data_IF_881657802378
#
_entry.id   IF_881657802378
#
_cell.length_a   1.000
_cell.length_b   1.000
_cell.length_c   1.000
_cell.angle_alpha   90.00
_cell.angle_beta   90.00
_cell.angle_gamma   90.00
#
_symmetry.space_group_name_H-M   'P 1'
#
loop_
_entity.id
_entity.type
_entity.pdbx_description
1 polymer ?
#
# COMPACT_ATOMS: atom_id res chain seq x y z
N UNK A 1 11.64 42.46 -67.58
CA UNK A 1 10.42 43.02 -68.15
C UNK A 1 9.35 42.78 -67.08
N UNK A 2 8.75 44.05 -66.59
CA UNK A 2 7.27 43.99 -66.03
C UNK A 2 6.79 43.13 -65.15
N UNK A 3 6.31 43.94 -63.26
CA UNK A 3 5.56 45.00 -63.15
C UNK A 3 4.01 44.09 -63.13
N UNK A 4 3.14 43.21 -61.70
CA UNK A 4 2.57 44.71 -61.35
C UNK A 4 1.92 43.65 -60.30
N UNK A 5 1.82 44.17 -58.78
CA UNK A 5 0.84 45.13 -57.95
C UNK A 5 -0.43 44.24 -57.76
N UNK A 6 -0.95 44.37 -56.32
CA UNK A 6 -2.44 44.10 -56.12
C UNK A 6 -2.45 44.15 -54.59
N UNK A 7 -2.65 44.97 -53.89
CA UNK A 7 -3.62 45.55 -52.77
C UNK A 7 -4.23 44.95 -52.03
N UNK A 8 -4.81 44.37 -50.97
CA UNK A 8 -6.02 44.31 -50.46
C UNK A 8 -6.17 44.07 -49.10
N UNK A 9 -5.93 45.28 -48.26
CA UNK A 9 -6.22 45.28 -46.74
C UNK A 9 -7.61 45.06 -46.36
N UNK A 10 -8.10 44.07 -45.80
CA UNK A 10 -9.25 44.16 -45.46
C UNK A 10 -9.60 43.75 -43.70
N UNK A 11 -9.71 44.68 -42.84
CA UNK A 11 -9.92 44.57 -41.39
C UNK A 11 -11.33 44.21 -41.36
N UNK A 12 -11.28 42.68 -40.85
CA UNK A 12 -12.84 42.93 -40.19
C UNK A 12 -13.01 42.85 -38.52
N UNK A 13 -13.48 43.64 -38.23
CA UNK A 13 -14.23 43.72 -36.73
C UNK A 13 -15.49 43.24 -36.67
N UNK A 14 -15.83 42.27 -36.00
CA UNK A 14 -16.92 41.94 -35.00
C UNK A 14 -17.12 42.84 -34.05
N UNK A 15 -18.01 43.82 -34.24
CA UNK A 15 -19.27 44.52 -33.22
C UNK A 15 -19.99 43.64 -32.49
N UNK A 16 -20.03 43.08 -31.01
CA UNK A 16 -20.74 42.90 -30.49
C UNK A 16 -21.73 43.23 -29.98
N UNK A 17 -23.24 43.48 -30.00
CA UNK A 17 -23.67 44.36 -29.06
C UNK A 17 -23.76 44.18 -27.77
N UNK A 18 -23.80 45.05 -26.58
CA UNK A 18 -24.04 45.85 -25.32
C UNK A 18 -25.63 45.01 -24.81
N UNK A 19 -26.50 44.09 -24.50
CA UNK A 19 -27.06 43.86 -23.25
C UNK A 19 -27.21 44.22 -22.18
N UNK A 20 -27.70 45.80 -21.83
CA UNK A 20 -28.49 46.26 -21.11
C UNK A 20 -28.92 44.88 -19.86
N UNK A 21 -28.23 44.98 -18.29
CA UNK A 21 -29.13 43.69 -17.80
C UNK A 21 -29.49 44.54 -16.73
N UNK A 22 -30.87 44.86 -16.47
CA UNK A 22 -31.35 45.43 -15.45
C UNK A 22 -31.25 45.12 -13.80
N UNK A 23 -30.54 46.28 -13.41
CA UNK A 23 -30.65 46.03 -11.64
C UNK A 23 -31.57 45.71 -10.99
N UNK A 24 -32.19 44.51 -10.47
CA UNK A 24 -33.36 44.77 -9.51
C UNK A 24 -32.58 44.43 -8.47
N UNK A 25 -32.91 45.17 -7.38
CA UNK A 25 -32.84 45.89 -6.48
C UNK A 25 -33.32 44.35 -5.35
N UNK A 26 -32.39 44.24 -4.83
CA UNK A 26 -32.47 43.21 -3.31
C UNK A 26 -32.88 44.40 -2.23
N UNK A 27 -33.79 44.31 -1.31
CA UNK A 27 -33.84 45.30 -0.16
C UNK A 27 -33.12 44.48 1.01
N UNK A 28 -32.34 45.02 1.12
CA UNK A 28 -32.05 44.37 2.41
C UNK A 28 -32.25 44.35 3.77
N UNK A 29 -32.75 42.73 4.18
CA UNK A 29 -33.48 42.78 5.59
C UNK A 29 -32.74 43.27 6.69
N UNK A 30 -32.24 43.76 7.26
CA UNK A 30 -31.72 44.12 8.37
C UNK A 30 -32.29 43.85 9.54
N UNK A 31 -31.94 42.53 10.15
CA UNK A 31 -32.39 42.03 11.71
C UNK A 31 -31.39 42.89 13.08
N UNK A 32 -31.49 43.38 13.50
CA UNK A 32 -30.89 43.98 14.63
C UNK A 32 -30.19 43.30 15.50
N UNK A 33 -28.79 43.39 15.51
CA UNK A 33 -28.25 42.15 16.22
C UNK A 33 -28.74 42.08 17.62
N UNK A 34 -29.12 43.47 18.47
CA UNK A 34 -29.87 42.80 19.85
C UNK A 34 -30.87 42.09 19.79
N UNK A 35 -31.89 41.62 18.90
CA UNK A 35 -32.79 40.19 18.91
C UNK A 35 -32.21 38.58 18.75
N UNK A 36 -30.84 39.16 17.62
CA UNK A 36 -30.25 37.54 17.83
C UNK A 36 -29.63 37.01 19.28
N UNK A 37 -28.64 38.03 20.28
CA UNK A 37 -28.47 37.59 21.64
C UNK A 37 -29.71 37.65 22.85
N UNK A 38 -30.59 37.95 22.61
CA UNK A 38 -31.48 37.69 23.30
C UNK A 38 -32.07 35.98 23.49
N UNK A 39 -31.68 35.79 22.21
CA UNK A 39 -32.74 34.06 21.36
C UNK A 39 -31.62 33.31 21.84
N UNK A 40 -30.05 33.56 22.30
CA UNK A 40 -29.59 32.68 22.83
C UNK A 40 -29.26 32.27 23.73
N UNK A 41 -29.66 33.56 24.92
CA UNK A 41 -29.67 33.49 26.45
C UNK A 41 -31.07 32.67 26.94
N UNK A 42 -31.97 32.50 26.21
CA UNK A 42 -33.59 32.06 26.04
C UNK A 42 -33.19 30.32 25.76
N UNK A 43 -32.35 29.92 24.68
CA UNK A 43 -31.92 28.57 24.34
C UNK A 43 -30.53 28.17 25.72
N UNK A 44 -30.17 29.10 26.57
CA UNK A 44 -29.00 28.42 27.73
C UNK A 44 -29.90 28.42 28.52
N UNK A 45 -30.43 28.89 28.92
CA UNK A 45 -31.22 28.54 30.30
C UNK A 45 -32.24 27.32 30.50
N UNK A 46 -33.25 27.03 29.19
CA UNK A 46 -33.71 25.58 29.11
C UNK A 46 -32.83 24.39 29.26
N UNK A 47 -31.64 24.71 28.94
CA UNK A 47 -30.58 23.31 28.98
C UNK A 47 -29.88 22.83 30.97
N UNK A 48 -30.32 24.05 31.85
CA UNK A 48 -30.03 23.63 33.30
C UNK A 48 -30.93 23.60 34.08
N UNK A 49 -32.48 23.37 33.30
CA UNK A 49 -33.35 22.62 34.57
C UNK A 49 -33.52 21.41 34.46
N UNK A 50 -32.98 20.06 33.65
CA UNK A 50 -33.39 19.39 33.86
C UNK A 50 -32.36 18.23 35.29
N UNK A 51 -33.39 17.54 36.03
CA UNK A 51 -32.92 17.38 37.30
C UNK A 51 -31.78 15.94 36.25
N UNK A 52 -30.98 15.35 37.46
CA UNK A 52 -30.05 14.24 36.52
C UNK A 52 -31.18 12.82 37.04
N UNK A 53 -31.63 12.48 36.18
CA UNK A 53 -32.10 11.03 35.91
C UNK A 53 -30.92 9.97 36.48
N UNK A 54 -31.21 9.64 37.91
CA UNK A 54 -31.17 8.36 38.44
C UNK A 54 -31.21 7.62 37.81
N UNK A 55 -31.13 6.38 36.97
CA UNK A 55 -30.82 5.44 36.34
C UNK A 55 -30.15 4.52 37.63
N UNK A 56 -31.14 4.05 38.77
CA UNK A 56 -31.01 2.89 39.22
C UNK A 56 -31.03 1.67 38.27
N UNK A 57 -29.82 1.06 38.38
CA UNK A 57 -29.73 -0.11 37.75
C UNK A 57 -28.95 -1.44 39.13
N UNK A 58 -30.13 -1.71 39.38
CA UNK A 58 -30.25 -3.07 39.70
C UNK A 58 -29.89 -4.23 39.07
N UNK A 59 -28.38 -4.07 39.14
CA UNK A 59 -27.48 -5.46 38.45
C UNK A 59 -27.60 -5.59 39.83
N UNK A 60 -28.35 -7.37 39.91
CA UNK A 60 -27.88 -8.04 41.02
C UNK A 60 -26.63 -8.45 40.58
N UNK A 61 -25.57 -8.19 41.81
CA UNK A 61 -24.23 -8.17 42.13
C UNK A 61 -23.56 -9.73 42.70
N UNK A 62 -23.97 -10.55 41.37
CA UNK A 62 -23.61 -12.52 41.76
C UNK A 62 -22.10 -12.19 42.09
N UNK A 63 -21.44 -11.90 43.61
CA UNK A 63 -20.50 -12.30 43.98
C UNK A 63 -19.86 -13.99 44.02
N UNK A 64 -19.61 -14.13 42.57
CA UNK A 64 -19.02 -15.67 42.58
C UNK A 64 -17.80 -15.19 43.59
N UNK A 65 -17.66 -15.58 44.44
CA UNK A 65 -16.75 -16.23 45.64
C UNK A 65 -15.83 -17.19 44.92
N UNK A 66 -14.77 -17.29 44.65
CA UNK A 66 -13.87 -19.10 44.88
C UNK A 66 -13.88 -19.45 45.90
N UNK A 67 -14.77 -20.67 45.82
CA UNK A 67 -14.82 -21.38 47.14
C UNK A 67 -13.44 -22.47 47.04
N UNK A 68 -12.24 -22.23 46.94
CA UNK A 68 -11.20 -22.42 48.07
C UNK A 68 -11.43 -23.19 48.94
N UNK A 69 -11.72 -24.64 49.03
CA UNK A 69 -11.61 -25.84 50.08
C UNK A 69 -10.25 -26.08 50.15
N UNK A 70 -9.53 -26.15 50.83
CA UNK A 70 -8.20 -26.69 51.10
C UNK A 70 -8.53 -27.82 50.80
N UNK A 71 -7.84 -28.53 49.90
CA UNK A 71 -7.71 -29.89 49.27
C UNK A 71 -6.57 -30.38 50.29
N UNK A 72 -7.21 -30.90 51.70
CA UNK A 72 -6.38 -32.32 52.33
C UNK A 72 -5.69 -32.58 51.71
N UNK A 73 -4.19 -33.18 51.96
CA UNK A 73 -3.75 -34.48 50.45
C UNK A 73 -4.14 -35.89 51.68
N UNK A 74 -5.05 -36.37 50.83
CA UNK A 74 -4.97 -37.89 51.01
C UNK A 74 -3.84 -39.04 50.63
N UNK A 75 -3.81 -40.21 50.92
CA UNK A 75 -2.76 -40.77 50.97
C UNK A 75 -2.09 -41.25 49.46
N UNK A 76 -1.11 -40.89 49.09
CA UNK A 76 -0.58 -41.52 48.06
C UNK A 76 -1.48 -43.04 48.06
N UNK A 77 -1.98 -43.37 46.83
CA UNK A 77 -2.39 -44.31 45.91
C UNK A 77 -1.32 -44.32 44.82
N UNK A 78 -0.60 -45.24 44.46
CA UNK A 78 0.43 -45.34 43.89
C UNK A 78 0.15 -45.12 42.32
N UNK A 79 0.49 -44.35 42.20
CA UNK A 79 0.62 -43.92 39.98
C UNK A 79 1.92 -44.64 39.87
N UNK A 80 1.89 -45.68 38.83
CA UNK A 80 2.71 -46.52 38.09
C UNK A 80 3.87 -45.40 37.86
N UNK A 81 4.47 -45.54 37.99
CA UNK A 81 5.99 -44.68 37.34
C UNK A 81 6.38 -45.14 36.12
N UNK A 82 5.18 -45.81 35.08
CA UNK A 82 5.02 -46.37 34.15
C UNK A 82 4.57 -45.59 33.02
N UNK A 83 3.44 -44.87 33.68
CA UNK A 83 2.17 -44.60 33.20
C UNK A 83 2.85 -42.94 33.02
N UNK A 84 4.17 -41.79 33.45
CA UNK A 84 4.65 -40.82 32.78
C UNK A 84 5.41 -41.23 31.22
N UNK A 85 4.19 -41.23 30.27
CA UNK A 85 4.58 -40.59 29.27
C UNK A 85 5.05 -39.17 28.49
N UNK A 86 6.59 -39.04 28.87
CA UNK A 86 7.23 -38.46 28.59
C UNK A 86 7.34 -38.16 27.14
N UNK A 87 5.88 -37.73 26.63
CA UNK A 87 5.54 -36.73 25.23
C UNK A 87 6.71 -35.65 25.04
N UNK A 88 7.76 -36.13 24.89
CA UNK A 88 8.61 -34.93 24.33
C UNK A 88 7.99 -34.07 23.08
N UNK A 89 7.86 -32.76 23.17
CA UNK A 89 6.98 -31.90 22.31
C UNK A 89 7.92 -32.13 20.96
N UNK A 90 7.32 -32.82 20.09
CA UNK A 90 8.10 -32.97 18.66
C UNK A 90 7.77 -31.44 17.95
N UNK A 91 8.70 -30.33 17.69
CA UNK A 91 9.06 -29.63 17.87
C UNK A 91 8.81 -30.10 16.09
N UNK A 92 7.95 -30.11 15.26
CA UNK A 92 7.80 -29.93 13.57
C UNK A 92 8.01 -28.77 12.81
N UNK A 93 9.22 -28.02 12.66
CA UNK A 93 9.30 -27.03 12.05
C UNK A 93 8.64 -27.47 10.69
N UNK A 94 7.51 -26.31 10.33
CA UNK A 94 6.79 -26.54 9.13
C UNK A 94 7.24 -25.76 8.48
N UNK A 95 8.03 -25.73 7.46
CA UNK A 95 8.51 -24.30 6.25
C UNK A 95 7.29 -24.38 5.34
N UNK A 96 6.39 -23.69 5.75
CA UNK A 96 5.58 -23.05 5.29
C UNK A 96 5.88 -21.73 4.23
N UNK A 97 6.07 -22.05 2.51
CA UNK A 97 6.20 -21.18 1.81
C UNK A 97 5.01 -19.96 1.47
N UNK A 98 4.66 -18.95 1.83
CA UNK A 98 3.41 -17.65 1.39
C UNK A 98 4.32 -17.37 0.58
N UNK A 99 2.82 -17.48 -0.87
CA UNK A 99 2.98 -16.60 -2.12
C UNK A 99 1.47 -16.06 -2.40
N UNK A 100 2.01 -14.60 -1.81
CA UNK A 100 0.77 -13.88 -2.47
C UNK A 100 0.51 -13.36 -4.03
N UNK A 101 -0.37 -13.51 -4.81
CA UNK A 101 -0.78 -13.79 -5.75
C UNK A 101 -2.06 -12.56 -6.18
N UNK A 102 -1.94 -11.63 -7.11
CA UNK A 102 -2.61 -10.76 -8.10
C UNK A 102 -2.99 -11.15 -9.16
N UNK A 103 -4.48 -11.04 -9.69
CA UNK A 103 -4.90 -11.66 -10.68
C UNK A 103 -5.53 -10.65 -11.29
N UNK A 104 -5.34 -10.41 -12.72
CA UNK A 104 -6.20 -8.96 -13.34
C UNK A 104 -6.61 -9.29 -14.40
N UNK A 105 -7.75 -9.15 -15.51
CA UNK A 105 -7.60 -9.21 -16.78
C UNK A 105 -7.28 -8.38 -17.65
N UNK A 106 -6.90 -8.52 -18.82
CA UNK A 106 -6.59 -7.83 -19.84
C UNK A 106 -6.72 -6.40 -19.95
N UNK A 107 -7.64 -5.75 -19.26
CA UNK A 107 -7.60 -4.76 -19.24
C UNK A 107 -7.05 -4.26 -18.02
N UNK A 108 -6.27 -4.50 -17.18
CA UNK A 108 -5.89 -4.31 -15.80
C UNK A 108 -7.06 -3.97 -14.72
N UNK A 109 -7.94 -4.87 -14.60
CA UNK A 109 -8.61 -5.08 -13.39
C UNK A 109 -8.67 -6.03 -12.95
N UNK A 110 -8.39 -5.60 -11.60
CA UNK A 110 -8.13 -7.15 -10.38
C UNK A 110 -9.12 -8.03 -10.33
N UNK A 111 -9.21 -9.72 -10.46
CA UNK A 111 -10.24 -10.39 -10.94
C UNK A 111 -10.32 -11.30 -9.52
N UNK A 112 -11.25 -11.12 -8.80
CA UNK A 112 -11.47 -11.46 -7.27
C UNK A 112 -12.64 -12.56 -7.51
N UNK A 113 -12.77 -13.58 -6.36
CA UNK A 113 -13.70 -14.86 -6.17
C UNK A 113 -12.97 -16.19 -7.01
N UNK A 114 -12.24 -16.16 -6.93
CA UNK A 114 -11.51 -17.63 -7.42
C UNK A 114 -10.92 -18.40 -6.28
N UNK A 115 -11.44 -19.52 -6.54
CA UNK A 115 -11.09 -20.84 -5.48
C UNK A 115 -9.94 -21.40 -5.69
N UNK A 116 -9.48 -22.17 -4.74
CA UNK A 116 -8.28 -22.79 -4.45
C UNK A 116 -7.85 -23.82 -5.93
N UNK A 117 -8.67 -24.16 -6.04
CA UNK A 117 -8.59 -25.16 -7.29
C UNK A 117 -8.42 -24.89 -8.99
N UNK A 118 -8.50 -23.25 -9.04
CA UNK A 118 -8.38 -21.97 -9.84
C UNK A 118 -6.47 -22.18 -10.19
N UNK A 119 -5.99 -22.33 -9.13
CA UNK A 119 -4.42 -22.21 -8.93
C UNK A 119 -3.81 -23.79 -8.90
N UNK A 120 -2.65 -23.62 -9.64
CA UNK A 120 -1.65 -25.20 -9.53
C UNK A 120 -0.38 -24.11 -9.59
N UNK A 121 0.50 -24.46 -8.05
CA UNK A 121 1.55 -24.08 -8.13
C UNK A 121 2.90 -24.90 -8.42
N UNK A 122 3.81 -24.50 -9.05
CA UNK A 122 5.00 -25.71 -8.99
C UNK A 122 6.39 -24.78 -8.43
N UNK A 123 7.26 -25.95 -7.55
CA UNK A 123 8.66 -25.30 -7.78
C UNK A 123 9.43 -26.14 -8.46
N UNK A 124 9.61 -25.32 -9.24
CA UNK A 124 10.64 -25.53 -10.51
C UNK A 124 10.29 -26.11 -11.47
N UNK A 125 9.78 -27.25 -11.79
CA UNK A 125 9.22 -28.48 -12.10
C UNK A 125 8.08 -29.28 -11.49
N UNK A 126 8.54 -29.86 -10.27
CA UNK A 126 7.58 -30.28 -9.51
C UNK A 126 6.49 -29.64 -9.17
N UNK A 127 4.99 -29.56 -9.17
CA UNK A 127 3.69 -29.64 -8.86
C UNK A 127 3.93 -29.40 -6.91
N UNK A 128 3.37 -28.96 -6.26
CA UNK A 128 3.46 -28.58 -4.97
C UNK A 128 1.45 -28.48 -4.97
N UNK A 129 1.55 -28.87 -3.64
CA UNK A 129 0.09 -29.06 -2.95
C UNK A 129 -0.02 -28.17 -2.12
N UNK A 130 -1.27 -27.21 -2.30
CA UNK A 130 -1.88 -25.81 -1.68
C UNK A 130 -2.28 -26.14 -0.51
N UNK A 131 -1.64 -26.31 0.50
CA UNK A 131 -2.03 -26.26 1.88
C UNK A 131 -2.59 -24.55 2.63
N UNK A 132 -2.89 -24.02 2.11
CA UNK A 132 -3.62 -22.97 2.48
C UNK A 132 -3.55 -21.89 1.66
N UNK A 133 -4.56 -21.42 1.75
CA UNK A 133 -5.73 -20.68 0.72
C UNK A 133 -6.22 -19.86 1.31
N UNK A 134 -5.94 -18.27 1.45
CA UNK A 134 -6.45 -17.02 1.44
C UNK A 134 -6.51 -16.05 0.56
N UNK A 135 -7.95 -15.93 0.41
CA UNK A 135 -7.99 -14.09 -0.34
C UNK A 135 -8.43 -12.69 0.71
N UNK A 136 -8.67 -12.91 2.57
CA UNK A 136 -9.08 -12.58 3.39
C UNK A 136 -8.22 -11.19 3.05
N UNK A 137 -8.33 -10.27 3.59
CA UNK A 137 -7.59 -8.78 3.84
C UNK A 137 -7.29 -9.09 5.30
N UNK A 138 -5.82 -8.93 5.49
CA UNK A 138 -4.96 -8.88 6.74
C UNK A 138 -4.00 -7.73 6.67
N UNK A 139 -3.93 -6.98 7.74
CA UNK A 139 -2.80 -6.05 8.03
C UNK A 139 -1.72 -6.21 8.07
N UNK A 140 -1.24 -5.12 7.04
CA UNK A 140 -0.10 -4.92 6.29
C UNK A 140 0.97 -4.04 7.01
N UNK A 141 2.05 -4.35 6.85
CA UNK A 141 3.38 -3.22 7.07
C UNK A 141 3.63 -2.75 5.66
N UNK A 142 3.47 -1.49 5.46
CA UNK A 142 3.57 -0.62 4.08
C UNK A 142 4.68 0.67 4.32
N UNK A 143 6.08 0.62 3.34
CA UNK A 143 6.66 1.19 3.64
C UNK A 143 6.51 2.04 1.62
N UNK A 144 6.62 3.42 2.14
CA UNK A 144 6.54 4.34 0.63
C UNK A 144 7.95 4.82 0.64
N UNK A 145 8.59 4.93 -0.52
CA UNK A 145 9.36 5.53 -0.61
C UNK A 145 9.63 6.11 -2.30
N UNK A 146 9.54 7.58 -1.28
CA UNK A 146 9.10 8.57 -2.13
C UNK A 146 10.56 9.63 -2.55
N UNK A 147 10.43 9.58 -4.14
CA UNK A 147 11.40 10.52 -4.95
C UNK A 147 11.38 12.23 -4.92
N UNK A 148 12.36 13.06 -4.16
CA UNK A 148 12.18 14.16 -3.81
C UNK A 148 13.48 15.09 -4.65
N UNK A 149 14.03 14.69 -5.98
CA UNK A 149 15.06 14.59 -6.56
C UNK A 149 14.13 16.28 -7.63
N UNK A 150 15.66 16.48 -8.10
CA UNK A 150 15.02 17.99 -8.55
C UNK A 150 14.24 17.78 -10.14
N UNK A 151 14.17 16.62 -11.08
CA UNK A 151 12.94 16.53 -11.33
C UNK A 151 11.57 16.39 -11.53
N UNK A 152 11.28 15.97 -10.02
CA UNK A 152 9.84 15.80 -9.37
C UNK A 152 9.32 17.35 -9.29
N UNK A 153 9.86 18.10 -9.20
CA UNK A 153 9.47 19.52 -9.11
C UNK A 153 8.08 19.76 -9.33
N UNK A 154 7.63 19.80 -10.87
CA UNK A 154 6.60 20.11 -11.35
C UNK A 154 5.70 19.04 -11.28
N UNK A 155 5.80 17.85 -10.56
CA UNK A 155 5.19 16.39 -10.19
C UNK A 155 4.45 16.40 -8.96
N UNK A 156 5.64 16.92 -8.48
CA UNK A 156 5.28 16.83 -6.49
C UNK A 156 3.86 16.59 -6.19
N UNK A 157 3.22 18.05 -6.27
CA UNK A 157 2.00 18.03 -5.50
C UNK A 157 1.27 16.71 -6.12
N UNK A 158 1.25 16.54 -7.12
CA UNK A 158 0.13 15.21 -7.63
C UNK A 158 0.90 14.19 -6.86
N UNK A 159 2.36 13.49 -6.75
CA UNK A 159 2.93 12.48 -6.06
C UNK A 159 2.40 12.57 -4.75
N UNK A 160 2.54 14.07 -3.69
CA UNK A 160 1.78 14.23 -2.79
C UNK A 160 0.14 13.52 -2.61
N UNK A 161 -0.44 13.95 -3.71
CA UNK A 161 -1.51 13.53 -3.59
C UNK A 161 -2.04 12.22 -3.53
N UNK A 162 -1.05 11.28 -4.63
CA UNK A 162 -1.48 10.27 -4.98
C UNK A 162 -0.78 9.08 -3.26
N UNK A 163 0.54 10.01 -2.47
CA UNK A 163 0.53 9.14 -1.74
C UNK A 163 -0.77 9.19 -0.59
N UNK A 164 -1.50 10.07 -0.35
CA UNK A 164 -2.96 10.56 0.79
C UNK A 164 -3.61 9.49 -0.24
N UNK A 165 -4.23 9.62 -1.59
CA UNK A 165 -5.04 8.32 -2.31
C UNK A 165 -5.14 6.53 -1.49
N UNK A 166 -3.26 6.45 -1.48
CA UNK A 166 -3.31 5.55 -1.13
C UNK A 166 -3.66 5.46 0.17
N UNK A 167 -3.18 5.78 1.31
CA UNK A 167 -3.15 5.56 2.49
C UNK A 167 -5.03 5.64 3.53
N UNK A 168 -5.87 6.49 2.07
CA UNK A 168 -6.95 6.36 1.99
C UNK A 168 -7.74 4.77 2.16
N UNK A 169 -6.78 4.17 1.42
CA UNK A 169 -7.38 2.71 0.91
C UNK A 169 -6.42 1.55 2.35
N UNK A 170 -6.08 1.89 3.40
CA UNK A 170 -5.27 1.28 4.55
C UNK A 170 -6.24 0.75 5.21
N UNK A 171 -6.65 0.10 6.03
CA UNK A 171 -6.97 -0.93 7.09
C UNK A 171 -6.33 -0.03 8.54
N UNK A 172 -7.25 0.31 9.49
CA UNK A 172 -6.77 1.17 10.65
C UNK A 172 -5.81 0.00 11.39
N UNK A 173 -5.63 -1.03 11.08
CA UNK A 173 -4.73 -1.69 12.04
C UNK A 173 -3.40 -1.69 11.11
N UNK A 174 -3.23 -1.50 9.69
CA UNK A 174 -1.71 -1.06 8.79
C UNK A 174 -0.96 -0.56 9.54
N UNK A 175 0.14 -0.44 9.76
CA UNK A 175 1.37 0.32 9.61
C UNK A 175 2.22 0.52 8.58
N UNK A 176 2.25 2.19 9.10
CA UNK A 176 3.52 2.65 7.72
C UNK A 176 5.00 3.44 8.41
N UNK A 177 5.93 3.60 7.17
CA UNK A 177 6.85 4.29 7.19
C UNK A 177 7.17 4.65 6.27
N UNK A 178 8.14 6.21 6.07
CA UNK A 178 7.95 6.52 4.60
C UNK A 178 9.47 6.85 4.25
N UNK A 179 10.45 6.72 3.69
CA UNK A 179 11.45 7.27 3.18
C UNK A 179 11.55 8.36 1.82
N UNK A 180 12.12 9.34 1.99
CA UNK A 180 11.82 10.13 0.50
C UNK A 180 13.75 10.17 0.65
N UNK A 181 13.86 10.49 -1.19
CA UNK A 181 15.33 9.98 -0.95
C UNK A 181 15.12 11.45 -2.84
N UNK A 182 16.71 11.88 -2.64
CA UNK A 182 17.51 12.58 -3.46
C UNK A 182 18.47 11.87 -3.48
N UNK A 183 19.80 13.09 -3.52
CA UNK A 183 21.24 12.78 -2.90
C UNK A 183 21.41 11.77 -2.30
N UNK A 184 20.66 11.58 -1.42
CA UNK A 184 20.74 10.17 -0.24
C UNK A 184 19.36 9.43 0.19
N UNK A 185 18.96 8.56 0.52
CA UNK A 185 17.64 8.07 1.26
C UNK A 185 17.44 8.79 2.59
N UNK A 186 16.57 9.09 3.16
CA UNK A 186 16.53 9.78 4.51
C UNK A 186 15.07 9.22 5.24
N UNK A 187 14.95 8.63 6.17
CA UNK A 187 13.33 8.34 7.09
C UNK A 187 13.03 9.43 7.44
N UNK A 188 12.13 9.58 7.29
CA UNK A 188 11.32 10.70 7.65
C UNK A 188 10.29 10.62 8.63
N UNK A 189 9.72 9.35 8.23
CA UNK A 189 8.83 9.02 9.29
C UNK A 189 9.22 7.10 10.15
N UNK A 190 9.31 6.89 10.71
CA UNK A 190 9.38 5.17 11.64
C UNK A 190 7.64 4.77 11.23
N UNK A 191 7.78 3.67 11.56
CA UNK A 191 6.72 2.91 11.94
C UNK A 191 5.86 3.52 12.57
N UNK A 192 4.82 3.87 12.18
CA UNK A 192 3.21 4.34 12.42
C UNK A 192 2.24 3.66 12.48
N UNK A 193 0.63 4.17 12.95
CA UNK A 193 -0.23 3.93 12.27
C UNK A 193 -1.48 4.98 12.05
N UNK A 194 -0.79 6.34 12.13
CA UNK A 194 -1.05 7.74 11.94
C UNK A 194 -0.43 8.41 10.53
N UNK A 195 -1.65 8.20 9.45
CA UNK A 195 -1.47 8.49 7.95
C UNK A 195 -1.09 10.24 8.91
N UNK A 196 -1.68 11.11 9.16
CA UNK A 196 -1.31 12.25 9.22
C UNK A 196 -0.05 12.69 9.33
N UNK A 197 0.21 12.29 10.32
CA UNK A 197 1.64 12.39 10.41
C UNK A 197 2.82 11.88 9.45
N UNK A 198 2.46 11.00 8.59
CA UNK A 198 3.37 10.90 7.55
C UNK A 198 2.86 12.10 6.18
N UNK A 199 1.50 12.30 6.43
CA UNK A 199 1.41 13.72 5.68
C UNK A 199 1.66 15.34 5.89
N UNK A 200 1.92 15.14 6.79
CA UNK A 200 2.52 16.74 7.75
C UNK A 200 3.74 16.64 7.37
N UNK A 201 4.66 15.57 7.82
CA UNK A 201 5.89 15.43 7.26
C UNK A 201 6.23 16.16 5.91
N UNK A 202 5.46 15.05 4.88
CA UNK A 202 5.43 15.02 3.38
C UNK A 202 5.78 16.79 2.81
N UNK A 203 4.58 17.56 3.62
CA UNK A 203 4.43 18.48 2.97
C UNK A 203 5.35 19.57 2.88
N UNK A 204 6.05 19.76 3.87
CA UNK A 204 7.72 20.62 4.03
C UNK A 204 8.73 20.41 3.73
N UNK A 205 8.49 19.42 2.79
CA UNK A 205 9.80 18.50 1.69
C UNK A 205 9.87 19.61 0.71
N UNK A 206 11.04 19.73 0.19
CA UNK A 206 11.32 20.52 -1.04
C UNK A 206 12.13 19.53 -2.07
N UNK A 207 11.42 19.71 -3.52
CA UNK A 207 12.11 18.41 -4.15
C UNK A 207 13.61 19.29 -4.73
N UNK A 208 14.77 18.62 -4.67
CA UNK A 208 16.08 18.78 -5.36
C UNK A 208 17.01 17.70 -4.80
N UNK A 209 18.06 17.91 -5.54
CA UNK A 209 19.77 17.20 -5.72
C UNK A 209 19.15 16.05 -6.70
N UNK A 210 20.06 15.26 -6.69
CA UNK A 210 19.96 14.04 -7.35
C UNK A 210 19.14 12.86 -7.32
N UNK A 211 19.50 12.09 -7.57
CA UNK A 211 18.71 10.31 -7.51
C UNK A 211 18.92 9.39 -6.93
N UNK A 212 19.14 9.21 -5.99
CA UNK A 212 19.35 7.74 -5.21
C UNK A 212 18.44 6.68 -4.71
N UNK A 213 17.78 6.53 -5.94
CA UNK A 213 16.87 5.60 -6.15
C UNK A 213 17.17 3.90 -5.13
N UNK A 214 18.01 3.10 -5.94
CA UNK A 214 18.68 2.09 -5.62
C UNK A 214 19.16 1.92 -3.58
N UNK A 215 19.89 3.29 -3.75
CA UNK A 215 20.03 3.56 -1.68
C UNK A 215 18.95 3.55 -0.75
N UNK A 216 17.72 4.03 -1.68
CA UNK A 216 16.05 4.65 -1.00
C UNK A 216 15.30 2.60 -0.82
N UNK A 217 15.79 1.97 -2.24
CA UNK A 217 15.20 0.42 -1.96
C UNK A 217 15.82 -0.31 -1.12
N UNK A 218 17.67 -0.30 -0.94
CA UNK A 218 17.85 -1.09 0.21
C UNK A 218 17.40 -0.33 1.82
N UNK A 219 17.26 0.56 2.14
CA UNK A 219 17.18 1.37 3.53
C UNK A 219 15.79 0.76 3.25
N UNK A 220 14.66 0.96 2.81
CA UNK A 220 13.10 0.41 2.66
C UNK A 220 13.28 -1.42 2.35
N UNK A 221 14.11 -2.22 2.25
CA UNK A 221 14.04 -3.42 2.17
C UNK A 221 14.45 -3.88 3.93
N UNK A 222 15.86 -2.61 4.22
CA UNK A 222 16.42 -3.03 5.29
C UNK A 222 15.27 -2.92 6.39
N UNK A 223 14.41 -1.81 6.41
CA UNK A 223 13.61 -1.25 7.51
C UNK A 223 12.34 -2.26 7.62
N UNK A 224 12.15 -2.92 6.39
CA UNK A 224 11.11 -4.06 6.56
C UNK A 224 11.51 -5.39 7.36
N UNK A 225 12.37 -5.28 7.29
CA UNK A 225 12.69 -6.60 8.62
C UNK A 225 12.38 -5.90 10.05
N UNK A 226 12.11 -4.45 10.53
CA UNK A 226 11.60 -4.58 12.09
C UNK A 226 9.72 -4.73 11.56
N UNK A 227 9.44 -4.68 10.48
CA UNK A 227 8.12 -4.68 10.71
C UNK A 227 7.44 -6.17 11.58
N UNK A 228 5.77 -5.48 11.36
CA UNK A 228 4.84 -5.98 12.86
C UNK A 228 4.41 -6.80 12.45
N UNK A 229 3.85 -6.78 10.89
CA UNK A 229 3.11 -7.85 10.21
C UNK A 229 3.57 -8.97 8.95
N UNK A 230 3.22 -10.03 8.81
CA UNK A 230 4.28 -10.93 7.65
C UNK A 230 3.77 -10.60 6.30
N UNK A 231 2.61 -9.91 5.94
CA UNK A 231 2.48 -9.26 4.66
C UNK A 231 3.19 -7.77 4.95
N UNK A 232 4.05 -7.18 3.85
CA UNK A 232 5.05 -6.57 3.52
C UNK A 232 4.83 -6.05 2.05
N UNK A 233 5.31 -4.47 2.36
CA UNK A 233 5.11 -3.81 0.78
C UNK A 233 5.32 -2.83 0.95
N UNK A 234 6.16 -2.54 -0.43
CA UNK A 234 6.86 -1.40 -0.89
C UNK A 234 6.35 -0.70 -1.55
N UNK A 235 5.78 0.30 -1.75
CA UNK A 235 5.57 1.59 -2.66
C UNK A 235 6.48 2.56 -3.15
N UNK A 236 6.94 2.46 -4.08
CA UNK A 236 8.05 3.32 -4.71
C UNK A 236 7.54 4.09 -5.60
N UNK A 237 7.32 5.62 -5.20
CA UNK A 237 7.05 6.60 -6.54
C UNK A 237 8.05 7.33 -6.76
N UNK A 238 8.46 7.56 -7.80
CA UNK A 238 9.47 8.19 -8.81
C UNK A 238 9.70 8.47 -10.05
N UNK A 239 10.17 9.26 -10.73
CA UNK A 239 10.49 9.73 -11.94
C UNK A 239 11.10 8.61 -12.92
N UNK A 240 11.76 7.72 -11.90
CA UNK A 240 12.67 6.51 -12.23
C UNK A 240 14.27 6.45 -12.89
N UNK A 241 14.94 7.36 -12.36
CA UNK A 241 16.20 7.28 -13.38
C UNK A 241 16.92 7.26 -11.89
N UNK A 242 17.97 6.27 -11.75
CA UNK A 242 19.26 6.53 -10.82
C UNK A 242 19.81 6.94 -11.22
N UNK A 243 21.03 7.88 -10.61
CA UNK A 243 22.05 8.54 -11.18
C UNK A 243 23.03 8.82 -9.81
N UNK A 244 22.40 8.76 -8.82
CA UNK A 244 23.71 8.86 -7.86
C UNK A 244 23.71 7.50 -6.33
N UNK A 245 23.15 6.50 -6.83
CA UNK A 245 23.06 5.56 -5.85
C UNK A 245 24.79 4.97 -5.85
N UNK A 246 24.36 4.55 -4.60
CA UNK A 246 26.74 3.37 -4.46
C UNK A 246 25.73 2.12 -4.10
N UNK A 247 24.55 1.65 -4.31
CA UNK A 247 24.47 -0.08 -4.94
C UNK A 247 24.21 0.24 -6.22
N UNK A 248 24.61 -1.01 -6.77
CA UNK A 248 24.34 -1.43 -8.23
C UNK A 248 23.20 -2.37 -8.48
N UNK A 249 22.46 -1.98 -9.58
CA UNK A 249 21.55 -2.94 -10.01
C UNK A 249 21.25 -4.77 -9.35
N UNK A 250 22.46 -4.75 -9.90
CA UNK A 250 22.78 -6.61 -9.31
C UNK A 250 22.49 -6.75 -7.67
N UNK A 251 23.28 -5.90 -7.19
CA UNK A 251 23.31 -5.56 -5.32
C UNK A 251 21.78 -6.06 -5.29
N UNK A 252 20.85 -4.36 -5.72
CA UNK A 252 19.64 -4.39 -5.38
C UNK A 252 18.40 -5.59 -5.87
N UNK A 253 18.53 -6.04 -6.96
CA UNK A 253 17.89 -7.01 -7.28
C UNK A 253 17.89 -8.79 -6.46
N UNK A 254 19.52 -8.61 -5.93
CA UNK A 254 19.39 -9.55 -4.72
C UNK A 254 19.04 -9.66 -3.58
N UNK A 255 19.56 -8.28 -2.96
CA UNK A 255 18.51 -7.86 -1.90
C UNK A 255 17.17 -8.29 -1.57
N UNK A 256 16.63 -7.63 -3.09
CA UNK A 256 14.80 -7.57 -3.36
C UNK A 256 14.50 -9.17 -3.33
N UNK A 257 15.57 -9.99 -4.35
CA UNK A 257 15.31 -11.77 -4.29
C UNK A 257 14.72 -12.30 -2.75
N UNK A 258 15.73 -11.91 -1.80
CA UNK A 258 15.83 -12.44 -0.25
C UNK A 258 14.80 -11.65 0.27
N UNK A 259 14.13 -10.37 0.04
CA UNK A 259 13.53 -9.97 1.28
C UNK A 259 11.79 -10.39 0.42
N UNK A 260 11.26 -11.19 1.79
CA UNK A 260 9.75 -11.22 1.49
C UNK A 260 9.07 -10.19 1.65
N UNK A 261 8.92 -9.11 0.71
CA UNK A 261 8.69 -7.94 0.39
C UNK A 261 7.87 -7.65 -0.89
N UNK A 262 6.94 -7.87 -0.67
CA UNK A 262 6.30 -7.07 -2.25
C UNK A 262 6.67 -5.75 -2.37
N UNK A 263 7.14 -5.55 -3.86
CA UNK A 263 7.40 -4.46 -4.29
C UNK A 263 6.41 -4.05 -5.45
N UNK A 264 5.56 -2.49 -5.04
CA UNK A 264 5.05 -1.60 -6.35
C UNK A 264 5.81 -0.70 -6.64
N UNK A 265 5.27 -0.22 -7.62
CA UNK A 265 6.16 1.29 -8.08
C UNK A 265 5.36 2.02 -9.72
N UNK A 266 5.11 3.21 -9.12
CA UNK A 266 4.06 4.28 -9.55
C UNK A 266 5.54 4.98 -10.39
N UNK A 267 5.86 4.92 -11.76
CA UNK A 267 7.00 5.63 -12.36
C UNK A 267 6.40 6.91 -13.27
N UNK A 268 6.62 7.95 -13.40
CA UNK A 268 6.18 9.55 -13.59
C UNK A 268 7.08 10.06 -14.47
N UNK A 269 7.04 9.73 -15.74
CA UNK A 269 7.98 9.89 -17.21
C UNK A 269 7.47 11.02 -18.11
N UNK A 270 8.50 11.72 -18.33
CA UNK A 270 8.11 12.83 -19.39
C UNK A 270 8.57 12.18 -20.60
N UNK A 271 7.42 11.82 -21.78
CA UNK A 271 7.12 11.14 -22.70
C UNK A 271 7.80 12.14 -24.07
N UNK A 272 7.37 13.64 -23.89
CA UNK A 272 8.30 14.45 -24.85
C UNK A 272 10.30 14.71 -24.82
N UNK A 273 10.17 15.19 -23.79
CA UNK A 273 11.57 15.24 -22.86
C UNK A 273 12.60 14.60 -22.50
N UNK A 274 12.59 12.99 -22.45
CA UNK A 274 12.62 11.93 -21.34
C UNK A 274 14.32 11.93 -21.27
N UNK A 275 15.05 12.48 -19.92
CA UNK A 275 16.53 12.25 -19.77
C UNK A 275 17.11 10.36 -20.25
N UNK A 276 18.31 10.32 -20.45
CA UNK A 276 18.96 8.69 -20.36
C UNK A 276 18.31 8.19 -19.47
N UNK A 277 18.43 8.51 -18.05
CA UNK A 277 17.62 7.74 -17.07
C UNK A 277 16.18 7.63 -17.01
N UNK A 278 15.47 8.10 -16.84
CA UNK A 278 14.01 8.38 -17.73
C UNK A 278 13.39 7.66 -18.45
N UNK A 279 14.68 7.17 -19.84
CA UNK A 279 14.22 6.07 -20.64
C UNK A 279 14.89 4.07 -19.90
N UNK A 280 15.66 4.75 -18.93
CA UNK A 280 15.89 3.17 -18.16
C UNK A 280 15.02 2.67 -17.24
N UNK A 281 14.58 3.98 -16.21
CA UNK A 281 14.07 4.09 -15.01
C UNK A 281 12.43 3.41 -15.48
N UNK A 282 11.71 2.80 -16.19
CA UNK A 282 10.51 1.63 -16.68
C UNK A 282 10.95 0.75 -16.63
N UNK A 283 12.29 0.03 -17.38
CA UNK A 283 12.44 -1.17 -17.21
C UNK A 283 13.46 -1.84 -15.67
N UNK A 284 13.92 -0.64 -14.89
CA UNK A 284 14.81 -0.88 -13.79
C UNK A 284 13.66 -1.50 -12.94
N UNK A 285 12.28 -0.22 -12.56
CA UNK A 285 11.03 -0.38 -11.81
C UNK A 285 10.19 -2.00 -12.28
N UNK A 286 10.34 -2.09 -13.01
CA UNK A 286 8.98 -3.38 -13.79
C UNK A 286 9.99 -4.67 -13.03
N UNK A 287 11.50 -5.31 -13.65
CA UNK A 287 12.29 -5.77 -12.86
C UNK A 287 12.11 -5.93 -11.99
N UNK A 288 12.71 -4.98 -11.19
CA UNK A 288 12.35 -5.09 -9.35
C UNK A 288 11.17 -5.27 -8.60
N UNK A 289 9.89 -5.04 -9.69
CA UNK A 289 8.83 -5.50 -9.20
C UNK A 289 7.94 -7.03 -9.36
N UNK A 290 8.43 -7.05 -10.65
CA UNK A 290 8.26 -8.66 -11.08
C UNK A 290 8.77 -9.64 -10.26
N UNK A 291 9.92 -9.21 -9.60
CA UNK A 291 10.83 -10.21 -8.79
C UNK A 291 10.08 -10.66 -7.57
N UNK A 292 9.49 -9.67 -6.82
CA UNK A 292 8.64 -9.67 -5.88
C UNK A 292 6.67 -10.52 -6.04
N UNK A 293 6.53 -10.37 -7.03
CA UNK A 293 4.85 -10.48 -7.37
C UNK A 293 4.40 -9.21 -7.24
N UNK A 294 4.94 -8.11 -7.45
CA UNK A 294 4.12 -6.80 -7.60
C UNK A 294 4.07 -6.04 -8.65
N UNK A 295 4.37 -5.39 -8.93
CA UNK A 295 3.97 -4.42 -10.51
C UNK A 295 4.36 -2.68 -10.65
N UNK A 296 5.23 -2.36 -12.01
CA UNK A 296 5.56 -1.14 -12.07
C UNK A 296 4.17 -0.64 -12.70
N UNK A 297 3.76 0.62 -12.24
CA UNK A 297 2.43 1.65 -13.41
C UNK A 297 3.56 2.28 -14.01
N UNK A 298 3.50 2.85 -15.53
CA UNK A 298 4.27 3.78 -15.73
C UNK A 298 2.49 4.75 -16.15
N UNK A 299 2.80 5.84 -15.85
CA UNK A 299 1.89 7.04 -15.67
C UNK A 299 2.67 8.27 -16.50
N UNK A 300 1.93 8.88 -17.61
CA UNK A 300 2.30 10.05 -18.53
C UNK A 300 1.70 10.93 -18.05
N UNK A 301 0.44 11.34 -17.44
CA UNK A 301 -0.28 12.42 -16.85
C UNK A 301 -0.17 11.94 -15.42
N UNK A 302 0.45 13.16 -14.83
CA UNK A 302 0.23 13.37 -12.83
C UNK A 302 -1.29 13.06 -12.57
N UNK A 303 -2.13 13.54 -13.18
CA UNK A 303 -3.06 13.63 -12.69
C UNK A 303 -4.18 12.39 -12.48
N UNK A 304 -3.48 11.05 -12.88
CA UNK A 304 -3.74 10.03 -13.30
C UNK A 304 -3.10 9.18 -11.74
N UNK A 305 -2.03 10.08 -10.58
CA UNK A 305 -1.27 9.14 -10.10
C UNK A 305 -2.04 9.04 -8.83
N UNK A 306 -3.04 9.68 -8.66
CA UNK A 306 -4.01 9.07 -7.40
C UNK A 306 -5.06 8.04 -8.05
N UNK A 307 -5.35 8.15 -8.76
CA UNK A 307 -6.07 6.55 -9.70
C UNK A 307 -5.55 5.51 -9.40
N UNK A 308 -4.00 5.20 -9.57
CA UNK A 308 -3.07 4.39 -9.90
C UNK A 308 -2.76 3.91 -8.16
N UNK A 309 -2.52 4.81 -7.22
CA UNK A 309 -1.96 4.90 -5.94
C UNK A 309 -3.41 4.07 -5.33
N UNK A 310 -4.37 4.16 -5.77
CA UNK A 310 -5.97 3.70 -5.36
C UNK A 310 -5.80 2.35 -5.34
N UNK A 311 -5.47 2.13 -6.84
CA UNK A 311 -5.54 0.75 -7.44
C UNK A 311 -4.64 -0.35 -6.93
N UNK A 312 -3.33 0.30 -6.40
CA UNK A 312 -2.39 -0.41 -5.98
C UNK A 312 -2.92 -0.91 -4.16
N UNK A 313 -3.45 -0.52 -3.76
CA UNK A 313 -3.73 -0.03 -2.06
C UNK A 313 -5.05 -1.24 -2.05
N UNK A 314 -5.58 -1.33 -3.38
CA UNK A 314 -7.05 -2.41 -3.31
C UNK A 314 -6.71 -3.61 -4.08
N UNK A 315 -5.61 -3.27 -5.22
CA UNK A 315 -4.60 -4.72 -5.35
C UNK A 315 -4.18 -5.49 -4.03
N UNK A 316 -3.36 -4.82 -3.07
CA UNK A 316 -2.42 -4.96 -1.95
C UNK A 316 -4.00 -5.94 -0.85
N UNK A 317 -4.77 -5.09 -0.84
CA UNK A 317 -5.86 -5.94 -0.26
C UNK A 317 -6.90 -7.05 -0.80
N UNK A 318 -6.84 -7.10 -2.24
CA UNK A 318 -7.28 -8.23 -2.10
C UNK A 318 -6.87 -9.59 -2.88
N UNK A 319 -5.29 -9.74 -2.50
CA UNK A 319 -4.38 -10.40 -3.32
C UNK A 319 -4.80 -11.84 -2.39
N UNK A 320 -4.94 -12.84 -3.35
CA UNK A 320 -5.22 -14.61 -3.29
C UNK A 320 -3.09 -14.74 -2.61
N UNK A 321 -3.73 -15.11 -1.27
CA UNK A 321 -2.33 -16.43 -0.53
C UNK A 321 -1.96 -17.96 -0.79
N UNK A 322 -1.44 -18.38 -1.40
CA UNK A 322 -0.89 -19.89 -1.49
C UNK A 322 -0.04 -20.24 -0.64
N UNK A 323 -0.73 -21.04 0.13
CA UNK A 323 0.85 -21.57 1.27
C UNK A 323 0.79 -22.61 0.82
N UNK A 324 2.19 -23.36 0.88
CA UNK A 324 2.70 -24.66 0.43
C UNK A 324 3.75 -25.43 1.21
N UNK A 325 4.12 -26.48 1.44
CA UNK A 325 5.36 -26.91 2.26
C UNK A 325 5.94 -27.57 0.66
N UNK A 326 7.21 -27.35 0.92
CA UNK A 326 8.06 -27.49 0.15
C UNK A 326 8.41 -29.34 0.00
N UNK A 327 8.26 -29.85 -1.34
CA UNK A 327 8.67 -31.21 -1.24
C UNK A 327 10.24 -31.51 -0.86
N UNK A 328 10.77 -30.33 -1.36
CA UNK A 328 12.16 -30.50 -1.23
C UNK A 328 12.45 -29.61 0.11
N UNK A 329 13.11 -30.58 1.56
CA UNK A 329 13.35 -29.89 2.95
C UNK A 329 14.65 -29.55 2.69
N UNK A 330 14.90 -29.72 1.44
CA UNK A 330 16.92 -29.67 2.13
C UNK A 330 16.51 -27.49 2.67
N UNK A 331 17.56 -27.40 3.96
CA UNK A 331 17.94 -26.01 3.96
C UNK A 331 19.47 -25.48 3.39
N UNK A 332 19.69 -25.48 1.91
CA UNK A 332 20.62 -25.12 1.11
C UNK A 332 21.32 -24.00 0.55
N UNK A 333 20.40 -22.81 1.61
CA UNK A 333 20.03 -21.63 0.98
C UNK A 333 20.48 -21.65 -0.33
N UNK A 334 19.73 -22.25 -1.52
CA UNK A 334 19.69 -22.08 -2.95
C UNK A 334 17.86 -21.31 -3.22
N UNK A 335 18.26 -20.81 -4.42
CA UNK A 335 16.77 -20.02 -5.23
C UNK A 335 16.27 -21.29 -5.55
N UNK A 336 15.24 -21.55 -5.29
CA UNK A 336 13.79 -22.12 -5.92
C UNK A 336 13.12 -21.56 -6.42
N UNK A 337 12.89 -21.76 -7.52
CA UNK A 337 11.53 -20.67 -8.74
C UNK A 337 10.57 -21.51 -7.89
N UNK A 338 9.38 -20.20 -8.38
CA UNK A 338 7.82 -20.36 -8.19
C UNK A 338 7.87 -20.12 -9.24
N UNK A 339 6.28 -20.82 -9.89
CA UNK A 339 5.51 -20.61 -10.89
C UNK A 339 4.20 -21.20 -10.48
N UNK A 340 3.18 -19.88 -10.41
CA UNK A 340 1.56 -19.99 -10.11
C UNK A 340 1.15 -20.17 -11.63
N UNK A 341 0.18 -21.06 -11.91
CA UNK A 341 -0.58 -21.02 -12.98
C UNK A 341 -1.97 -21.26 -12.90
N UNK A 342 -2.38 -20.35 -13.64
CA UNK A 342 -3.90 -20.24 -13.33
C UNK A 342 -5.34 -21.25 -14.28
N UNK A 343 -5.91 -21.87 -13.49
CA UNK A 343 -7.01 -22.91 -14.55
C UNK A 343 -8.26 -21.82 -14.42
N UNK A 344 -8.27 -21.08 -15.33
CA UNK A 344 -9.57 -20.38 -15.18
C UNK A 344 -11.00 -20.80 -15.13
N UNK A 345 -11.75 -20.21 -14.37
CA UNK A 345 -13.23 -20.46 -15.20
C UNK A 345 -13.74 -20.46 -16.43
N UNK A 346 -14.58 -20.97 -16.97
CA UNK A 346 -15.24 -21.04 -18.04
C UNK A 346 -15.83 -19.09 -18.23
N UNK A 347 -15.62 -18.91 -19.45
CA UNK A 347 -16.17 -17.00 -19.49
C UNK A 347 -15.34 -16.44 -19.42
N UNK A 348 -14.32 -16.48 -18.83
CA UNK A 348 -13.26 -14.96 -18.12
C UNK A 348 -12.26 -15.08 -19.67
N UNK A 349 -11.90 -13.60 -19.92
CA UNK A 349 -10.88 -13.63 -21.05
C UNK A 349 -9.73 -14.21 -20.49
N UNK A 350 -8.43 -13.87 -21.12
CA UNK A 350 -7.37 -14.63 -20.74
C UNK A 350 -7.03 -13.56 -19.49
N UNK A 351 -6.58 -14.13 -18.39
CA UNK A 351 -6.38 -13.37 -17.50
C UNK A 351 -4.90 -13.78 -16.96
N UNK A 352 -4.04 -12.21 -16.19
CA UNK A 352 -2.41 -12.26 -16.05
C UNK A 352 -2.14 -13.05 -14.33
N UNK A 353 -1.50 -13.61 -14.28
CA UNK A 353 -1.02 -13.80 -13.18
C UNK A 353 0.45 -12.85 -12.49
N UNK A 354 0.17 -12.59 -11.48
CA UNK A 354 1.57 -11.96 -10.24
C UNK A 354 1.53 -12.52 -9.65
N UNK A 355 2.94 -12.89 -9.43
CA UNK A 355 3.17 -13.75 -7.74
C UNK A 355 4.52 -13.82 -8.31
N UNK A 356 5.44 -13.86 -6.74
CA UNK A 356 6.92 -13.86 -6.65
C UNK A 356 7.82 -14.96 -7.88
N UNK A 357 8.46 -14.35 -7.89
CA UNK A 357 9.39 -15.69 -8.98
C UNK A 357 10.28 -16.60 -8.51
N UNK A 358 10.30 -16.49 -7.08
CA UNK A 358 11.06 -17.25 -6.27
C UNK A 358 11.08 -17.04 -4.93
N UNK A 359 12.32 -17.85 -4.10
CA UNK A 359 12.75 -17.60 -2.72
C UNK A 359 14.06 -18.10 -2.53
N UNK A 360 14.41 -17.96 -1.86
CA UNK A 360 15.95 -18.85 -0.94
C UNK A 360 15.45 -19.73 -0.25
N UNK A 361 15.81 -20.77 -0.33
CA UNK A 361 15.64 -21.97 0.90
C UNK A 361 16.21 -21.37 1.88
N UNK A 362 15.84 -21.75 3.14
CA UNK A 362 16.56 -21.72 4.61
C UNK A 362 17.97 -21.90 4.41
N UNK A 363 18.78 -21.15 5.01
CA UNK A 363 20.36 -22.19 5.44
C UNK A 363 20.23 -22.45 6.72
N UNK A 364 20.76 -23.38 7.24
CA UNK A 364 21.27 -23.93 8.09
C UNK A 364 22.36 -22.70 9.20
#
# INVERSE_FOLDING_TARGET
>A
MARHSGRGRGSFRPTFPVRHIVSSSLSSLRIPVRAFCALLLILGWTIYALPPAQAQSSIDDVHIKPRVEPVQPSPEDGIDPSLKTHTKPMKVDVDLVLVPVTITDPMNRLVTGLDKDNFSLFEGKDQQEIRHFSSEDAPVSLGVIFDMSASMTSKIERAREAVVEFFKTANPQDEFFMITFADKPEEISDFTQSVEDIQGKLVYTIPKGRTALLDAIYLGVSKMRQAKYPKKALLVISDGGDNHSRYTEGEIKSVVKEADVLMYAIGIYDHYFPTEEERLGPELLSELTEITGGRAFTIDNPNDLGDVATKIGIELRNQYVLGYRPKNPAHDGKWRKIKVKLIPPKGLPPLKVYAKTGYYAPSE
#
